data_IF_737020524360
#
_entry.id   IF_737020524360
#
_cell.length_a   1.000
_cell.length_b   1.000
_cell.length_c   1.000
_cell.angle_alpha   90.00
_cell.angle_beta   90.00
_cell.angle_gamma   90.00
#
_symmetry.space_group_name_H-M   'P 1'
#
loop_
_entity.id
_entity.type
_entity.pdbx_description
1 polymer ?
#
# COMPACT_ATOMS: atom_id res chain seq x y z
N UNK A 1 26.62 6.06 15.65
CA UNK A 1 25.85 6.28 14.96
C UNK A 1 24.69 6.23 15.55
N UNK A 2 23.75 7.54 15.39
CA UNK A 2 22.56 7.49 15.88
C UNK A 2 21.40 6.29 15.14
N UNK A 3 20.67 5.52 15.80
CA UNK A 3 19.98 4.65 14.97
C UNK A 3 18.77 4.81 14.07
N UNK A 4 18.43 4.60 13.38
CA UNK A 4 17.61 5.22 11.90
C UNK A 4 16.13 5.58 12.87
N UNK A 5 15.65 5.00 14.14
CA UNK A 5 14.59 5.57 14.56
C UNK A 5 15.14 7.32 15.00
N UNK A 6 16.26 7.36 15.97
CA UNK A 6 16.75 8.67 16.06
C UNK A 6 17.16 9.76 15.07
N UNK A 7 17.29 9.13 13.88
CA UNK A 7 17.55 9.86 12.57
C UNK A 7 15.84 10.21 11.93
N UNK A 8 15.24 9.39 12.28
CA UNK A 8 13.76 9.72 11.75
C UNK A 8 13.37 11.01 12.46
N UNK A 9 13.02 10.71 13.95
CA UNK A 9 13.25 11.90 15.26
C UNK A 9 13.54 13.10 14.35
N UNK A 10 15.33 13.31 14.29
CA UNK A 10 15.11 14.53 13.79
C UNK A 10 14.89 14.68 12.94
N UNK A 11 14.68 14.08 11.76
CA UNK A 11 13.92 14.76 10.87
C UNK A 11 12.33 15.35 10.38
N UNK A 12 11.86 14.72 11.37
CA UNK A 12 10.53 15.36 12.05
C UNK A 12 10.56 16.72 12.58
N UNK A 13 11.48 16.68 13.65
CA UNK A 13 11.80 18.06 13.98
C UNK A 13 12.34 19.01 12.87
N UNK A 14 13.13 18.89 12.15
CA UNK A 14 13.62 19.77 10.61
C UNK A 14 12.56 20.22 10.35
N UNK A 15 11.49 19.40 9.66
CA UNK A 15 10.30 19.36 8.88
C UNK A 15 9.77 20.16 9.93
N UNK A 16 9.00 20.41 11.13
CA UNK A 16 8.30 20.84 11.88
C UNK A 16 8.60 21.99 11.51
N UNK A 17 10.16 22.86 12.40
CA UNK A 17 11.02 23.39 12.16
C UNK A 17 10.98 24.86 11.00
N UNK A 18 10.69 23.78 9.71
CA UNK A 18 10.24 24.53 8.78
C UNK A 18 8.85 24.83 8.13
N UNK A 19 7.90 24.53 9.31
CA UNK A 19 5.93 24.75 8.56
C UNK A 19 5.59 23.66 8.02
N UNK A 20 6.79 22.28 7.89
CA UNK A 20 5.55 21.18 6.99
C UNK A 20 5.03 20.73 8.07
N UNK A 21 4.44 19.99 7.32
CA UNK A 21 3.38 19.00 8.15
C UNK A 21 3.70 17.47 7.64
N UNK A 22 3.82 16.71 8.96
CA UNK A 22 4.85 15.10 8.82
C UNK A 22 3.79 14.21 9.28
N UNK A 23 4.44 13.07 8.87
CA UNK A 23 2.88 11.48 9.18
C UNK A 23 4.45 10.74 9.13
N UNK A 24 3.83 9.58 9.82
CA UNK A 24 5.11 8.83 9.88
C UNK A 24 4.30 7.65 9.46
N UNK A 25 5.09 6.84 8.37
CA UNK A 25 4.52 5.59 7.75
C UNK A 25 4.84 4.27 7.62
N UNK A 26 5.03 3.91 8.99
CA UNK A 26 5.52 2.68 9.45
C UNK A 26 4.73 1.10 8.38
N UNK A 27 5.98 0.43 8.04
CA UNK A 27 5.30 -0.95 7.40
C UNK A 27 4.92 -2.04 8.39
N UNK A 28 3.98 -2.51 8.39
CA UNK A 28 3.31 -3.39 9.40
C UNK A 28 3.16 -5.03 8.71
N UNK A 29 3.90 -5.87 8.98
CA UNK A 29 3.68 -7.26 8.39
C UNK A 29 3.29 -8.44 10.35
N UNK A 30 2.34 -9.43 9.99
CA UNK A 30 2.50 -10.54 10.58
C UNK A 30 3.78 -10.36 11.78
N UNK A 31 4.32 -10.46 11.63
CA UNK A 31 5.86 -10.05 12.34
C UNK A 31 6.03 -9.22 13.25
N UNK A 32 5.87 -8.28 12.68
CA UNK A 32 6.10 -6.88 13.74
C UNK A 32 4.30 -5.97 14.12
N UNK A 33 3.54 -6.27 13.82
CA UNK A 33 2.73 -5.53 14.27
C UNK A 33 2.01 -5.96 15.85
N UNK A 34 2.68 -6.77 16.61
CA UNK A 34 2.10 -7.25 17.76
C UNK A 34 3.08 -6.82 18.59
N UNK A 35 4.89 -6.34 18.18
CA UNK A 35 5.95 -6.26 18.88
C UNK A 35 5.87 -5.05 19.76
N UNK A 36 6.41 -5.06 21.30
CA UNK A 36 6.79 -3.85 21.71
C UNK A 36 7.25 -2.32 20.92
N UNK A 37 8.07 -2.63 19.67
CA UNK A 37 8.11 -1.53 19.37
C UNK A 37 7.54 -0.83 18.26
N UNK A 38 6.61 -1.58 17.77
CA UNK A 38 5.20 -1.08 17.45
C UNK A 38 4.22 -0.16 18.46
N UNK A 39 3.86 -1.12 19.21
CA UNK A 39 3.26 -0.38 20.57
C UNK A 39 4.32 1.18 20.88
N UNK A 40 5.54 1.20 20.85
CA UNK A 40 6.47 2.44 21.52
C UNK A 40 6.41 3.49 20.31
N UNK A 41 6.43 2.60 18.50
CA UNK A 41 6.07 3.90 17.60
C UNK A 41 4.84 4.81 18.02
N UNK A 42 3.70 4.01 17.95
CA UNK A 42 2.27 4.14 17.96
C UNK A 42 2.10 5.33 19.31
N UNK A 43 2.45 5.31 20.59
CA UNK A 43 3.02 5.70 21.43
C UNK A 43 3.48 7.03 21.23
N UNK A 44 4.79 7.30 21.05
CA UNK A 44 5.96 8.31 20.29
C UNK A 44 5.18 9.08 19.79
N UNK A 45 4.12 8.50 18.67
CA UNK A 45 3.31 9.46 17.18
C UNK A 45 2.17 10.07 18.30
N UNK A 46 1.58 9.43 19.38
CA UNK A 46 0.52 10.19 19.81
C UNK A 46 1.24 10.90 20.62
N UNK A 47 2.58 11.45 21.08
CA UNK A 47 2.78 12.45 22.20
C UNK A 47 3.16 13.42 21.54
N UNK A 48 3.53 12.94 20.39
CA UNK A 48 4.25 14.09 19.37
C UNK A 48 3.21 14.71 17.92
N UNK A 49 2.02 14.31 18.50
CA UNK A 49 0.94 14.75 17.68
C UNK A 49 1.03 14.45 16.20
N UNK A 50 1.25 13.33 15.69
CA UNK A 50 1.99 12.45 14.40
C UNK A 50 0.76 11.85 13.82
N UNK A 51 0.33 12.00 12.73
CA UNK A 51 -0.55 11.04 12.11
C UNK A 51 0.33 9.99 11.52
N UNK A 52 0.08 8.49 11.90
CA UNK A 52 0.29 7.31 11.56
C UNK A 52 -0.10 6.85 10.66
N UNK A 53 -0.22 6.38 9.12
CA UNK A 53 -0.79 6.06 8.65
C UNK A 53 0.10 4.77 7.33
N UNK A 54 -0.58 3.46 8.18
CA UNK A 54 0.38 2.19 8.03
C UNK A 54 0.45 1.58 6.98
N UNK A 55 1.32 1.39 6.25
CA UNK A 55 1.62 0.41 5.71
C UNK A 55 1.59 -0.90 5.81
N UNK A 56 0.74 -1.61 4.89
CA UNK A 56 0.41 -3.21 5.01
C UNK A 56 1.30 -4.15 3.97
N UNK A 57 2.65 -4.83 4.88
CA UNK A 57 3.63 -5.59 3.97
C UNK A 57 3.12 -6.50 2.59
N UNK A 58 3.39 -6.14 1.31
CA UNK A 58 3.05 -7.07 0.47
C UNK A 58 4.15 -8.20 -0.27
N UNK A 59 3.76 -8.94 -0.58
CA UNK A 59 5.22 -10.41 -0.53
C UNK A 59 5.23 -9.82 -2.44
N UNK A 60 5.76 -8.50 -2.49
CA UNK A 60 6.53 -8.11 -4.11
C UNK A 60 7.77 -7.15 -3.90
N UNK A 61 8.34 -7.46 -4.95
CA UNK A 61 9.63 -6.40 -4.86
C UNK A 61 10.78 -6.94 -4.06
N UNK A 62 11.65 -6.71 -3.41
CA UNK A 62 12.75 -7.91 -2.51
C UNK A 62 11.67 -8.43 -1.81
N UNK A 63 10.39 -8.57 -1.42
CA UNK A 63 9.55 -9.31 -0.85
C UNK A 63 9.16 -10.22 -1.96
N UNK A 64 9.35 -10.33 -2.43
CA UNK A 64 8.96 -11.54 -3.65
C UNK A 64 8.99 -12.78 -3.25
N UNK A 65 7.66 -13.46 -3.18
CA UNK A 65 7.50 -14.73 -2.18
C UNK A 65 7.53 -15.32 -0.57
N UNK A 66 7.86 -13.92 -0.14
CA UNK A 66 8.02 -13.98 1.28
C UNK A 66 6.42 -13.69 2.01
N UNK A 67 5.69 -14.99 1.91
CA UNK A 67 3.92 -14.97 2.34
C UNK A 67 4.03 -14.76 4.19
N UNK A 68 4.72 -14.99 4.34
CA UNK A 68 5.31 -14.58 6.13
C UNK A 68 4.84 -13.25 6.29
N UNK A 69 4.65 -12.79 5.46
CA UNK A 69 4.62 -11.03 5.72
C UNK A 69 3.37 -10.38 5.72
N UNK A 70 2.30 -11.35 4.79
CA UNK A 70 0.93 -10.76 4.78
C UNK A 70 0.28 -10.95 6.28
N UNK A 71 -0.68 -10.20 6.75
CA UNK A 71 -1.56 -10.08 7.65
C UNK A 71 -2.56 -11.49 7.91
N UNK A 72 -2.49 -12.26 8.94
CA UNK A 72 -3.53 -12.81 8.96
C UNK A 72 -4.80 -12.36 9.38
N UNK A 73 -5.88 -12.87 9.51
CA UNK A 73 -7.62 -12.36 9.94
C UNK A 73 -7.47 -11.94 11.39
N UNK A 74 -6.44 -12.64 12.20
CA UNK A 74 -5.78 -12.25 13.61
C UNK A 74 -5.81 -10.74 14.06
N UNK A 75 -4.69 -10.65 12.57
CA UNK A 75 -4.23 -9.30 12.61
C UNK A 75 -4.62 -8.50 12.23
N UNK A 76 -5.66 -8.43 11.12
CA UNK A 76 -6.86 -7.42 10.83
C UNK A 76 -7.40 -7.62 11.53
N UNK A 77 -7.93 -8.36 12.55
CA UNK A 77 -8.95 -7.80 13.56
C UNK A 77 -7.96 -7.03 14.53
N UNK A 78 -6.97 -7.27 14.89
CA UNK A 78 -6.24 -6.57 16.03
C UNK A 78 -6.12 -5.13 15.19
N UNK A 79 -5.35 -5.01 14.24
CA UNK A 79 -5.30 -4.05 12.90
C UNK A 79 -6.92 -2.86 13.11
N UNK A 80 -8.22 -3.05 12.60
CA UNK A 80 -9.18 -2.54 12.89
C UNK A 80 -9.52 -2.27 13.81
N UNK A 81 -9.18 -2.87 15.84
CA UNK A 81 -9.69 -2.65 16.66
C UNK A 81 -8.56 -1.51 16.23
N UNK A 82 -7.28 -1.69 16.71
CA UNK A 82 -6.30 -0.10 16.74
C UNK A 82 -6.77 0.82 15.99
N UNK A 83 -7.26 1.19 14.89
CA UNK A 83 -7.43 1.79 13.71
C UNK A 83 -8.80 3.21 14.71
N UNK A 84 -9.84 2.12 15.03
CA UNK A 84 -11.32 2.39 15.73
C UNK A 84 -10.33 2.65 16.92
N UNK A 85 -9.85 2.94 17.80
CA UNK A 85 -9.66 3.07 18.84
C UNK A 85 -8.52 3.83 19.08
N UNK A 86 -7.74 4.81 17.74
CA UNK A 86 -7.00 5.74 18.11
C UNK A 86 -7.14 6.33 17.06
N UNK A 87 -7.55 7.08 16.96
CA UNK A 87 -7.84 8.18 15.70
C UNK A 87 -6.75 9.00 14.98
N UNK A 88 -5.66 8.68 15.53
CA UNK A 88 -4.63 9.32 15.13
C UNK A 88 -3.79 8.18 13.74
N UNK A 89 -3.77 7.19 13.83
CA UNK A 89 -3.44 5.78 13.32
C UNK A 89 -4.74 5.70 12.14
N UNK A 90 -4.36 5.55 10.94
CA UNK A 90 -4.98 5.05 10.20
C UNK A 90 -4.11 4.05 8.59
N UNK A 91 -4.85 3.29 7.88
CA UNK A 91 -4.44 2.71 6.32
C UNK A 91 -5.14 3.87 5.94
N UNK A 92 -4.14 3.15 4.49
CA UNK A 92 -4.41 3.94 3.07
C UNK A 92 -6.08 4.03 2.83
N UNK A 93 -6.81 2.83 3.99
CA UNK A 93 -7.94 2.80 3.22
C UNK A 93 -8.89 3.93 3.72
N UNK A 94 -8.57 4.65 4.77
CA UNK A 94 -9.36 5.61 5.57
C UNK A 94 -9.06 6.90 5.04
N UNK A 95 -7.76 6.97 4.40
CA UNK A 95 -7.46 8.31 3.62
C UNK A 95 -8.15 8.90 2.33
N UNK A 96 -9.05 8.08 2.19
CA UNK A 96 -9.79 8.51 0.79
C UNK A 96 -10.74 9.47 1.03
N UNK A 97 -10.97 10.02 -0.23
CA UNK A 97 -12.21 11.12 0.03
C UNK A 97 -13.41 10.93 0.04
N UNK A 98 -13.75 9.80 -0.51
CA UNK A 98 -15.30 9.99 -1.04
C UNK A 98 -15.92 8.45 0.24
N UNK A 99 -14.93 7.68 -0.07
CA UNK A 99 -15.24 6.64 0.46
C UNK A 99 -14.58 5.20 1.11
N UNK A 100 -14.35 4.65 2.14
CA UNK A 100 -14.07 3.85 2.91
C UNK A 100 -13.57 2.42 2.09
N UNK A 101 -12.12 1.94 2.16
CA UNK A 101 -11.65 1.07 1.24
C UNK A 101 -10.63 1.20 0.20
N UNK A 102 -10.11 0.13 -0.09
CA UNK A 102 -8.92 0.40 -0.98
C UNK A 102 -9.24 1.22 -2.69
N UNK A 103 -8.71 1.83 -2.27
CA UNK A 103 -8.83 3.34 -3.47
C UNK A 103 -8.11 3.55 -4.95
N UNK A 104 -7.55 1.86 -4.88
CA UNK A 104 -6.63 1.45 -5.82
C UNK A 104 -7.20 2.14 -7.64
N UNK A 105 -7.09 2.76 -8.61
CA UNK A 105 -7.98 3.40 -9.51
C UNK A 105 -9.38 3.93 -9.57
N UNK A 106 -9.55 4.10 -8.37
CA UNK A 106 -11.34 4.87 -7.88
C UNK A 106 -10.79 6.10 -7.35
N UNK A 107 -9.98 6.45 -6.62
CA UNK A 107 -9.16 7.72 -6.09
C UNK A 107 -7.44 8.19 -6.16
N UNK A 108 -6.92 6.64 -6.15
CA UNK A 108 -5.62 6.87 -6.20
C UNK A 108 -4.84 6.30 -7.78
N UNK A 109 -3.63 6.99 -8.09
CA UNK A 109 -3.55 6.36 -9.41
C UNK A 109 -1.71 6.73 -8.77
N UNK A 110 -1.43 6.20 -9.36
CA UNK A 110 0.23 6.04 -9.28
C UNK A 110 1.15 5.54 -10.72
N UNK A 111 2.25 6.56 -10.57
CA UNK A 111 2.96 6.47 -11.96
C UNK A 111 4.12 6.30 -11.90
N UNK A 112 5.05 5.40 -12.84
CA UNK A 112 6.41 5.05 -13.13
C UNK A 112 7.15 6.28 -12.63
N UNK A 113 8.44 6.51 -13.25
CA UNK A 113 9.42 7.39 -13.57
C UNK A 113 9.55 6.82 -15.41
N UNK A 114 8.89 5.67 -15.92
CA UNK A 114 8.84 5.59 -16.94
C UNK A 114 7.76 5.92 -17.93
N UNK A 115 6.85 6.44 -16.86
CA UNK A 115 5.30 7.13 -17.36
C UNK A 115 4.29 5.82 -17.08
N UNK A 116 4.41 4.33 -16.44
CA UNK A 116 3.62 3.39 -16.40
C UNK A 116 2.64 3.62 -15.55
N UNK A 117 1.33 3.65 -15.71
CA UNK A 117 -0.03 3.71 -15.38
C UNK A 117 0.04 2.64 -14.16
N UNK A 118 -0.17 2.48 -12.86
CA UNK A 118 0.33 1.10 -11.99
C UNK A 118 -1.66 1.43 -10.89
N UNK A 119 -2.48 0.63 -10.78
CA UNK A 119 -3.53 1.20 -10.13
C UNK A 119 -3.36 1.45 -8.24
N UNK A 120 -1.87 0.66 -8.04
CA UNK A 120 -1.43 0.64 -6.47
C UNK A 120 0.21 0.72 -6.74
N UNK A 121 0.60 1.61 -5.83
CA UNK A 121 2.34 1.09 -5.19
C UNK A 121 2.74 -0.41 -5.65
N UNK A 122 1.94 -1.09 -5.06
CA UNK A 122 2.60 -2.53 -4.97
C UNK A 122 2.12 -3.29 -5.61
N UNK A 123 0.61 -3.10 -6.65
CA UNK A 123 0.49 -3.76 -7.57
C UNK A 123 1.53 -3.33 -8.64
N UNK A 124 2.37 -3.94 -9.16
CA UNK A 124 3.32 -3.82 -10.47
C UNK A 124 2.99 -4.02 -11.68
N UNK A 125 1.98 -3.80 -11.89
CA UNK A 125 0.70 -4.40 -13.21
C UNK A 125 0.18 -2.40 -13.97
N UNK A 126 1.46 -2.56 -15.21
CA UNK A 126 0.69 -1.54 -16.27
C UNK A 126 -0.35 -1.45 -16.94
N UNK A 127 -1.49 -0.70 -16.50
CA UNK A 127 -2.47 -0.48 -17.53
C UNK A 127 -2.27 0.56 -18.47
N UNK A 128 -1.03 0.97 -19.35
CA UNK A 128 -0.46 1.68 -20.14
C UNK A 128 0.21 2.97 -19.25
N UNK A 129 0.99 3.67 -20.85
CA UNK A 129 1.77 4.92 -20.63
C UNK A 129 1.12 5.63 -20.56
N UNK A 130 1.58 6.93 -19.95
CA UNK A 130 1.26 7.95 -20.09
C UNK A 130 1.77 9.10 -20.76
N UNK A 131 2.58 8.66 -21.52
CA UNK A 131 3.52 9.38 -22.78
C UNK A 131 2.65 8.57 -24.21
N UNK A 132 1.79 7.55 -24.26
CA UNK A 132 1.19 7.65 -25.21
C UNK A 132 -0.57 7.57 -25.21
N UNK A 133 -0.84 6.78 -24.18
CA UNK A 133 -1.86 7.06 -23.86
C UNK A 133 -2.94 8.10 -22.68
N UNK A 134 -3.71 9.03 -23.28
CA UNK A 134 -4.58 9.55 -22.11
C UNK A 134 -4.73 8.90 -20.69
N UNK A 135 -4.06 9.64 -19.27
CA UNK A 135 -4.71 8.91 -18.45
C UNK A 135 -6.08 8.72 -18.41
N UNK A 136 -6.84 9.51 -18.70
CA UNK A 136 -8.53 9.18 -18.92
C UNK A 136 -8.91 7.94 -18.62
N UNK A 137 -8.27 7.76 -20.28
CA UNK A 137 -8.39 6.33 -20.88
C UNK A 137 -8.08 4.65 -20.17
N UNK A 138 -6.46 5.51 -19.40
CA UNK A 138 -6.08 3.93 -18.55
C UNK A 138 -6.59 3.97 -17.00
N UNK A 139 -7.53 4.99 -17.25
CA UNK A 139 -8.07 4.80 -15.70
C UNK A 139 -9.37 4.22 -16.02
N UNK A 140 -10.29 4.35 -17.10
CA UNK A 140 -11.46 3.94 -17.59
C UNK A 140 -11.44 2.27 -18.14
N UNK A 141 -9.84 1.92 -18.44
CA UNK A 141 -9.43 0.49 -18.63
C UNK A 141 -9.57 -0.14 -17.14
N UNK A 142 -8.87 0.90 -16.19
CA UNK A 142 -8.45 0.11 -14.65
C UNK A 142 -9.93 -0.26 -14.01
N UNK A 143 -11.23 0.81 -14.30
CA UNK A 143 -12.03 0.84 -13.84
C UNK A 143 -13.39 -0.08 -14.13
N UNK A 144 -12.85 -0.97 -15.95
CA UNK A 144 -13.46 -1.82 -16.01
C UNK A 144 -13.35 -3.51 -15.50
N UNK A 145 -11.91 -3.21 -14.59
CA UNK A 145 -11.68 -4.50 -13.84
C UNK A 145 -12.28 -4.97 -13.16
N UNK A 146 -13.05 -6.34 -12.90
CA UNK A 146 -13.98 -6.44 -11.71
C UNK A 146 -13.21 -5.85 -10.20
N UNK A 147 -11.47 -6.06 -9.84
CA UNK A 147 -11.03 -5.95 -8.82
C UNK A 147 -11.07 -4.47 -8.67
N UNK A 148 -10.98 -3.71 -9.41
CA UNK A 148 -10.59 -2.01 -9.74
C UNK A 148 -11.74 -1.02 -9.62
N UNK A 149 -13.17 -1.73 -9.99
CA UNK A 149 -13.97 -0.91 -10.28
C UNK A 149 -14.84 -0.24 -9.20
N UNK A 150 -14.37 -0.09 -8.01
CA UNK A 150 -15.03 -0.15 -6.93
C UNK A 150 -13.73 0.19 -5.72
N UNK A 151 -14.35 0.67 -4.57
CA UNK A 151 -13.49 0.22 -3.20
C UNK A 151 -13.59 -1.05 -2.50
N UNK A 152 -12.85 -1.75 -3.01
CA UNK A 152 -12.50 -3.03 -2.42
C UNK A 152 -12.53 -3.28 -0.73
N UNK A 153 -13.33 -3.78 0.16
CA UNK A 153 -13.34 -4.13 1.36
C UNK A 153 -12.36 -4.38 2.08
N UNK A 154 -11.24 -5.60 1.40
CA UNK A 154 -10.26 -5.76 1.54
C UNK A 154 -8.79 -5.49 0.91
N UNK A 155 -7.87 -5.29 1.25
CA UNK A 155 -6.29 -5.41 0.64
C UNK A 155 -5.80 -5.99 -0.40
N UNK A 156 -6.09 -6.04 -1.57
CA UNK A 156 -6.34 -6.73 -2.76
C UNK A 156 -4.48 -7.46 -2.85
N UNK A 157 -3.53 -7.06 -2.28
CA UNK A 157 -2.15 -7.18 -2.58
C UNK A 157 -1.90 -7.49 -0.68
N UNK A 158 -2.11 -7.11 0.64
CA UNK A 158 -1.61 -7.53 1.38
C UNK A 158 -2.42 -8.68 2.41
N UNK A 159 -4.22 -8.71 2.09
CA UNK A 159 -4.73 -9.66 2.27
C UNK A 159 -4.89 -10.66 1.57
N UNK A 160 -5.08 -11.81 2.42
CA UNK A 160 -5.44 -13.27 1.32
C UNK A 160 -6.91 -13.25 0.37
N UNK A 161 -6.68 -13.58 -0.54
CA UNK A 161 -7.80 -13.45 -1.65
C UNK A 161 -7.03 -13.86 -3.21
N UNK A 162 -8.32 -13.46 -3.92
CA UNK A 162 -8.19 -14.44 -5.18
C UNK A 162 -7.12 -13.27 -5.99
N UNK A 163 -7.23 -12.00 -6.00
CA UNK A 163 -6.29 -10.94 -6.70
C UNK A 163 -4.50 -11.68 -6.34
N UNK A 164 -4.30 -11.47 -5.14
CA UNK A 164 -3.05 -12.05 -4.53
C UNK A 164 -2.87 -13.17 -4.79
N UNK A 165 -3.53 -14.36 -4.89
CA UNK A 165 -3.05 -15.93 -5.34
C UNK A 165 -3.06 -15.80 -6.94
N UNK A 166 -3.24 -15.52 -7.74
CA UNK A 166 -3.52 -15.18 -9.17
C UNK A 166 -2.90 -14.33 -10.16
N UNK A 167 -3.09 -12.85 -9.61
CA UNK A 167 -2.61 -11.93 -10.20
C UNK A 167 -1.73 -11.07 -9.57
N UNK A 168 -1.04 -10.95 -8.97
CA UNK A 168 -0.11 -10.24 -8.42
C UNK A 168 1.39 -11.04 -8.61
N UNK A 169 1.79 -10.03 -9.35
CA UNK A 169 3.59 -10.31 -10.03
C UNK A 169 4.15 -10.80 -8.84
N UNK A 170 4.63 -12.35 -8.80
CA UNK A 170 5.25 -12.54 -7.63
C UNK A 170 6.94 -12.32 -7.90
N UNK A 171 7.32 -12.35 -8.75
CA UNK A 171 8.95 -12.20 -9.41
C UNK A 171 8.90 -10.89 -9.36
N UNK A 172 10.36 -10.40 -8.64
CA UNK A 172 11.36 -9.36 -8.33
C UNK A 172 11.62 -8.77 -10.21
N UNK A 173 10.80 -7.63 -10.86
CA UNK A 173 10.83 -7.29 -11.97
C UNK A 173 12.15 -6.61 -12.65
N UNK A 174 13.61 -6.86 -11.70
CA UNK A 174 14.61 -5.64 -11.41
C UNK A 174 15.26 -5.58 -13.57
N UNK A 175 14.88 -6.55 -13.97
CA UNK A 175 15.51 -6.58 -15.13
C UNK A 175 14.51 -6.97 -16.41
N UNK A 176 13.14 -6.52 -16.74
CA UNK A 176 11.91 -6.34 -17.26
C UNK A 176 11.00 -5.30 -16.78
N UNK A 177 10.51 -4.81 -18.73
CA UNK A 177 9.45 -4.21 -18.05
C UNK A 177 7.92 -4.54 -17.35
N UNK A 178 7.34 -3.88 -16.53
CA UNK A 178 6.23 -4.07 -16.23
C UNK A 178 5.36 -4.89 -16.92
N UNK A 179 4.76 -6.01 -15.74
CA UNK A 179 3.51 -7.14 -16.79
C UNK A 179 2.30 -6.28 -17.10
N UNK A 180 2.04 -6.20 -18.67
CA UNK A 180 0.47 -4.92 -19.09
C UNK A 180 -0.47 -5.96 -18.19
N UNK A 181 -1.33 -5.07 -17.84
CA UNK A 181 -2.29 -5.79 -17.72
C UNK A 181 -2.88 -6.98 -18.64
N UNK A 182 -3.26 -6.98 -19.71
CA UNK A 182 -3.14 -7.78 -20.71
C UNK A 182 -2.80 -9.02 -20.40
N UNK A 183 -1.49 -9.35 -20.48
CA UNK A 183 -0.55 -9.97 -20.19
C UNK A 183 -0.73 -11.05 -18.48
N UNK A 184 -1.25 -10.19 -17.40
CA UNK A 184 -1.86 -10.70 -15.80
C UNK A 184 -2.99 -11.11 -16.44
N UNK A 185 -3.86 -10.40 -16.57
CA UNK A 185 -5.22 -10.93 -16.77
C UNK A 185 -5.77 -12.07 -17.54
N UNK A 186 -4.69 -12.07 -18.46
CA UNK A 186 -4.49 -13.20 -19.65
C UNK A 186 -4.32 -14.52 -19.72
N UNK A 187 -3.33 -14.77 -18.98
CA UNK A 187 -2.23 -15.69 -18.15
C UNK A 187 -2.63 -16.71 -16.75
N UNK A 188 -3.77 -15.91 -16.26
CA UNK A 188 -4.43 -15.96 -14.98
C UNK A 188 -5.83 -16.97 -15.51
N UNK A 189 -5.77 -18.59 -15.76
CA UNK A 189 -6.51 -19.10 -16.49
C UNK A 189 -7.83 -19.30 -15.76
N UNK A 190 -9.42 -19.33 -16.08
CA UNK A 190 -10.30 -19.04 -15.62
C UNK A 190 -10.02 -20.46 -14.63
N UNK A 191 -10.82 -20.70 -13.68
CA UNK A 191 -10.82 -22.32 -13.09
C UNK A 191 -12.26 -22.31 -13.35
#
# INVERSE_FOLDING_TARGET
MAGAFAATQRSFDIAREAGLLVAAVPTVSHRNLRTEGFRALVEWARREDILVNLSMASPVGNWAGNEDCLLTPDDLAFLNDLVARTPHVRRDFETNFWQLGCGAATEKLYFTPFGDVVPCPYMHISFGNVRQTPVREIREKMLANRFLRGFAPACLVAEPGEFLDRYLPKELLQDRPLPTAEEVFRAARPG
#
